data_IF_746065938578
#
_entry.id   IF_746065938578
#
_cell.length_a   1.000
_cell.length_b   1.000
_cell.length_c   1.000
_cell.angle_alpha   90.00
_cell.angle_beta   90.00
_cell.angle_gamma   90.00
#
_symmetry.space_group_name_H-M   'P 1'
#
loop_
_entity.id
_entity.type
_entity.pdbx_description
1 polymer ?
#
# COMPACT_ATOMS: atom_id res chain seq x y z
N UNK A 1 -16.12 8.60 4.10
CA UNK A 1 -15.23 6.64 4.86
C UNK A 1 -14.62 6.47 3.90
N UNK A 2 -15.18 5.80 2.53
CA UNK A 2 -14.56 5.13 1.31
C UNK A 2 -13.87 6.14 0.64
N UNK A 3 -14.36 7.32 0.81
CA UNK A 3 -13.37 8.89 -0.26
C UNK A 3 -12.08 8.70 0.36
N UNK A 4 -12.55 8.88 1.54
CA UNK A 4 -10.87 9.43 2.61
C UNK A 4 -10.06 8.18 3.19
N UNK A 5 -10.57 7.33 2.69
CA UNK A 5 -9.49 5.35 2.64
C UNK A 5 -8.93 5.65 0.98
N UNK A 6 -9.64 5.93 0.09
CA UNK A 6 -8.89 6.04 -1.10
C UNK A 6 -7.89 7.43 -0.99
N UNK A 7 -8.12 8.59 -0.38
CA UNK A 7 -7.28 9.70 -0.52
C UNK A 7 -5.90 9.32 0.22
N UNK A 8 -6.70 8.77 1.29
CA UNK A 8 -5.07 8.00 2.77
C UNK A 8 -4.33 7.46 2.08
N UNK A 9 -4.85 6.19 0.89
CA UNK A 9 -4.53 5.24 0.25
C UNK A 9 -3.21 5.49 -0.89
N UNK A 10 -3.87 7.04 -1.92
CA UNK A 10 -2.75 7.42 -2.62
C UNK A 10 -1.90 8.50 -2.35
N UNK A 11 -1.87 9.10 -1.17
CA UNK A 11 -1.01 9.68 -0.13
C UNK A 11 -0.04 8.88 0.46
N UNK A 12 -0.26 8.05 0.66
CA UNK A 12 0.83 6.66 1.21
C UNK A 12 1.31 5.96 0.14
N UNK A 13 0.73 5.93 -1.46
CA UNK A 13 1.62 5.78 -2.57
C UNK A 13 2.33 6.68 -2.65
N UNK A 14 1.83 7.77 -2.11
CA UNK A 14 2.79 8.94 -3.15
C UNK A 14 3.74 9.08 -2.12
N UNK A 15 3.92 9.31 -0.91
CA UNK A 15 5.33 9.09 0.06
C UNK A 15 5.62 7.70 -0.23
N UNK A 16 5.29 6.55 -0.45
CA UNK A 16 6.48 5.68 -0.81
C UNK A 16 7.04 5.58 -1.76
N UNK A 17 6.72 6.25 -2.81
CA UNK A 17 7.49 6.51 -4.01
C UNK A 17 8.42 7.43 -3.68
N UNK A 18 8.34 8.75 -3.37
CA UNK A 18 9.42 9.52 -2.96
C UNK A 18 10.36 8.96 -1.54
N UNK A 19 9.88 8.10 -1.06
CA UNK A 19 11.03 7.18 0.03
C UNK A 19 11.74 6.17 -0.48
N UNK A 20 11.12 5.90 -1.80
CA UNK A 20 12.16 4.51 -2.92
C UNK A 20 12.82 5.01 -3.83
N UNK A 21 12.69 6.37 -3.87
CA UNK A 21 13.07 7.43 -4.77
C UNK A 21 14.65 7.57 -4.22
N UNK A 22 14.61 8.15 -2.39
CA UNK A 22 15.73 8.40 -1.16
C UNK A 22 16.24 7.28 -1.50
N UNK A 23 15.54 6.09 -1.33
CA UNK A 23 16.66 5.17 -0.74
C UNK A 23 17.63 4.54 -1.75
N UNK A 24 16.95 4.79 -3.27
CA UNK A 24 17.95 4.43 -4.11
C UNK A 24 18.87 5.64 -4.43
N UNK A 25 18.63 6.80 -4.10
CA UNK A 25 20.03 7.71 -3.90
C UNK A 25 20.85 7.40 -2.72
N UNK A 26 20.40 6.82 -1.41
CA UNK A 26 21.26 6.91 -0.79
C UNK A 26 22.17 5.35 -0.78
N UNK A 27 21.55 4.36 -1.55
CA UNK A 27 22.21 3.24 -1.94
C UNK A 27 23.27 3.60 -2.82
N UNK A 28 23.32 4.53 -3.53
CA UNK A 28 24.37 5.34 -4.42
C UNK A 28 26.04 5.37 -3.06
N UNK A 29 25.16 6.16 -2.83
CA UNK A 29 26.09 6.94 -2.10
C UNK A 29 26.37 5.84 -0.81
N UNK A 30 25.99 5.28 -0.47
CA UNK A 30 26.45 4.09 1.02
C UNK A 30 27.26 2.71 0.07
N UNK A 31 26.94 2.66 -0.91
CA UNK A 31 27.50 1.30 -1.46
C UNK A 31 26.57 0.10 -1.43
N UNK A 32 26.42 -0.63 -3.00
CA UNK A 32 25.10 -1.73 -3.14
C UNK A 32 25.25 -2.79 -1.68
N UNK A 33 25.24 -2.68 -0.28
CA UNK A 33 25.39 -3.74 0.26
C UNK A 33 25.31 -3.67 1.89
N UNK A 34 24.40 -2.29 1.70
CA UNK A 34 24.14 -1.84 3.05
C UNK A 34 22.68 -2.95 3.50
N UNK A 35 22.87 -3.45 4.39
CA UNK A 35 21.31 -4.62 5.04
C UNK A 35 20.38 -4.09 5.63
N UNK A 36 20.68 -2.82 6.48
CA UNK A 36 19.49 -1.56 6.69
C UNK A 36 18.66 -1.38 5.70
N UNK A 37 19.20 -0.62 4.29
CA UNK A 37 18.83 -0.57 2.88
C UNK A 37 17.97 -1.34 2.14
N UNK A 38 18.21 -2.48 1.81
CA UNK A 38 17.49 -3.95 2.06
C UNK A 38 16.78 -4.08 2.45
N UNK A 39 16.46 -4.18 3.89
CA UNK A 39 15.18 -4.08 4.76
C UNK A 39 14.30 -2.66 5.03
N UNK A 40 14.88 -1.54 4.47
CA UNK A 40 14.23 -0.47 4.16
C UNK A 40 13.44 -0.68 2.67
N UNK A 41 14.18 -0.99 2.11
CA UNK A 41 13.22 -1.33 0.53
C UNK A 41 12.07 -2.39 0.31
N UNK A 42 12.97 -3.89 0.83
CA UNK A 42 11.46 -4.61 1.67
C UNK A 42 10.54 -4.21 2.10
N UNK A 43 10.34 -3.51 3.52
CA UNK A 43 9.37 -2.73 3.96
C UNK A 43 8.55 -1.77 3.27
N UNK A 44 9.46 -0.90 2.49
CA UNK A 44 8.42 0.09 1.65
C UNK A 44 7.72 -0.95 0.60
N UNK A 45 8.19 -1.74 0.28
CA UNK A 45 7.57 -2.42 -0.84
C UNK A 45 6.11 -3.59 -0.29
N UNK A 46 6.29 -3.57 0.71
CA UNK A 46 5.39 -4.40 1.60
C UNK A 46 4.15 -3.65 2.08
N UNK A 47 4.63 -2.36 2.22
CA UNK A 47 3.56 -0.74 2.56
C UNK A 47 2.81 -0.99 1.57
N UNK A 48 3.61 -0.22 0.26
CA UNK A 48 3.29 0.04 -0.93
C UNK A 48 1.94 -1.34 -1.55
N UNK A 49 2.45 -2.77 -1.12
CA UNK A 49 1.17 -3.74 -1.31
C UNK A 49 0.01 -3.30 -0.57
N UNK A 50 0.14 -3.49 1.19
CA UNK A 50 -0.91 -3.06 1.72
C UNK A 50 -1.68 -2.07 1.07
N UNK A 51 -0.97 -0.60 1.19
CA UNK A 51 -1.55 0.34 0.55
C UNK A 51 -2.83 0.06 -0.95
N UNK A 52 -2.12 -0.50 -1.51
CA UNK A 52 -3.14 -1.21 -2.59
C UNK A 52 -4.20 -2.15 -2.57
N UNK A 53 -3.71 -3.50 -1.48
CA UNK A 53 -5.29 -3.79 -1.06
C UNK A 53 -6.23 -2.81 -0.23
N UNK A 54 -5.66 -2.02 0.40
CA UNK A 54 -6.71 -1.05 1.05
C UNK A 54 -7.62 -0.32 0.08
N UNK A 55 -6.59 -0.04 -1.24
CA UNK A 55 -7.49 0.76 -2.29
C UNK A 55 -8.31 0.06 -2.90
N UNK A 56 -8.14 -1.29 -3.51
CA UNK A 56 -8.88 -2.25 -3.45
C UNK A 56 -10.22 -2.61 -2.77
N UNK A 57 -9.91 -2.59 -1.21
CA UNK A 57 -10.98 -2.14 -0.67
C UNK A 57 -11.98 -1.75 -0.80
N UNK A 58 -11.54 -0.25 -0.55
CA UNK A 58 -12.32 0.95 -1.35
C UNK A 58 -12.96 0.95 -2.26
N UNK A 59 -12.65 0.25 -3.21
CA UNK A 59 -12.81 0.64 -4.64
C UNK A 59 -14.04 -0.82 -4.72
N UNK A 60 -13.95 -1.86 -3.95
CA UNK A 60 -15.05 -2.75 -3.86
C UNK A 60 -16.40 -2.08 -3.01
N UNK A 61 -15.75 -1.70 -2.07
CA UNK A 61 -17.04 -1.24 -1.11
C UNK A 61 -17.58 -0.12 -1.94
N UNK A 62 -17.03 0.75 -2.51
CA UNK A 62 -17.59 1.72 -3.22
C UNK A 62 -18.76 1.22 -4.21
N UNK A 63 -18.41 0.05 -4.60
CA UNK A 63 -19.23 -0.44 -6.31
C UNK A 63 -20.14 -1.84 -5.92
N UNK A 64 -19.69 -1.95 -4.14
CA UNK A 64 -21.09 -2.93 -3.75
C UNK A 64 -21.51 -2.50 -2.27
N UNK A 65 -21.85 -1.47 -1.85
CA UNK A 65 -22.68 -0.97 -0.95
C UNK A 65 -23.27 -1.77 -0.11
N UNK A 66 -23.89 -2.90 -0.50
CA UNK A 66 -24.63 -3.65 -0.20
C UNK A 66 -23.60 -5.02 0.74
N UNK A 67 -22.32 -5.07 0.30
CA UNK A 67 -21.67 -6.30 1.12
C UNK A 67 -21.02 -5.43 2.65
N UNK A 68 -21.53 -4.48 2.77
CA UNK A 68 -21.58 -3.65 4.05
C UNK A 68 -22.62 -4.29 5.32
N UNK A 69 -24.12 -4.53 4.42
CA UNK A 69 -25.00 -5.07 5.03
C UNK A 69 -24.75 -6.86 5.28
N UNK A 70 -24.40 -7.50 4.45
CA UNK A 70 -24.58 -9.35 4.22
C UNK A 70 -22.95 -9.43 4.77
N UNK A 71 -22.20 -8.60 5.49
CA UNK A 71 -21.03 -9.51 5.24
C UNK A 71 -20.20 -10.05 4.34
N UNK A 72 -19.06 -10.24 4.42
CA UNK A 72 -18.54 -11.25 3.53
C UNK A 72 -19.41 -12.41 3.44
N UNK A 73 -19.78 -12.40 2.30
CA UNK A 73 -20.92 -13.77 1.72
C UNK A 73 -19.32 -14.85 1.81
N UNK A 74 -19.73 -15.77 2.44
CA UNK A 74 -19.13 -17.16 2.35
C UNK A 74 -19.31 -17.71 0.99
N UNK A 75 -18.15 -17.74 0.39
CA UNK A 75 -18.26 -18.70 -1.19
C UNK A 75 -18.78 -20.02 -0.86
N UNK A 76 -20.09 -20.01 -1.82
CA UNK A 76 -21.00 -20.96 -1.21
C UNK A 76 -20.80 -22.43 -0.79
N UNK A 77 -21.92 -23.34 -0.68
CA UNK A 77 -21.93 -24.69 -0.44
C UNK A 77 -22.23 -24.93 -2.27
#
# INVERSE_FOLDING_TARGET
MVADLEETAAAAQETLTEAKVLFADLQEITGEKSPLLYKADDALTELAAAARAIRFLADFLAQHPESLLHGRGQPGE
#
